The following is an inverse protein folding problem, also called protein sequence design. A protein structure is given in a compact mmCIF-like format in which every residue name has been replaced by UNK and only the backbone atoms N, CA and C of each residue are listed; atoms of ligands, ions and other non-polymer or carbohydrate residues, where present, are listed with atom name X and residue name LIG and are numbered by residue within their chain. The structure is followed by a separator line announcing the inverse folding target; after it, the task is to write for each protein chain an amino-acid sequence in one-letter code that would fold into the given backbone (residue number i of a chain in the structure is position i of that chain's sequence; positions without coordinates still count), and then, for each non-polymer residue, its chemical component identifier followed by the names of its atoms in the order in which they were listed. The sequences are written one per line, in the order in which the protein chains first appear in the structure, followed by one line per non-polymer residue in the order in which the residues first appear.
data_IF_448309617364
#
_entry.id   IF_448309617364
#
_cell.length_a   1.000
_cell.length_b   1.000
_cell.length_c   1.000
_cell.angle_alpha   90.00
_cell.angle_beta   90.00
_cell.angle_gamma   90.00
#
_symmetry.space_group_name_H-M   'P 1'
#
loop_
_entity.id
_entity.type
_entity.pdbx_description
1 polymer ?
#
# COMPACT_ATOMS: atom_id res chain seq x y z
N UNK A 1 -12.33 -24.36 -17.15
CA UNK A 1 -11.31 -24.61 -17.50
C UNK A 1 -10.60 -23.45 -16.71
N UNK A 2 -9.32 -24.27 -15.66
CA UNK A 2 -8.68 -23.49 -15.23
C UNK A 2 -7.46 -23.08 -15.62
N UNK A 3 -7.12 -21.83 -16.31
CA UNK A 3 -5.92 -21.78 -16.63
C UNK A 3 -4.67 -21.22 -15.69
N UNK A 4 -3.48 -22.20 -16.12
CA UNK A 4 -2.42 -21.83 -15.27
C UNK A 4 -1.77 -20.62 -15.75
N UNK A 5 -1.12 -20.33 -14.69
CA UNK A 5 0.22 -19.14 -15.09
C UNK A 5 1.36 -19.68 -14.56
N UNK A 6 2.09 -20.23 -15.39
CA UNK A 6 3.77 -20.54 -15.07
C UNK A 6 4.21 -19.47 -14.58
N UNK A 7 5.10 -18.84 -14.03
CA UNK A 7 5.86 -17.49 -13.79
C UNK A 7 7.05 -18.09 -14.55
N UNK A 8 7.22 -17.78 -15.56
CA UNK A 8 8.93 -17.90 -16.24
C UNK A 8 9.64 -17.25 -15.33
N UNK A 9 10.80 -17.54 -15.20
CA UNK A 9 12.16 -17.24 -14.59
C UNK A 9 12.84 -16.90 -15.60
N UNK A 10 13.74 -15.74 -15.42
CA UNK A 10 14.60 -14.90 -16.43
C UNK A 10 15.34 -16.46 -17.29
N UNK A 11 14.66 -16.34 -18.65
CA UNK A 11 15.50 -16.72 -19.62
C UNK A 11 16.69 -16.34 -20.36
N UNK A 12 18.21 -17.00 -20.07
CA UNK A 12 19.08 -16.62 -20.92
C UNK A 12 18.70 -16.63 -22.57
N UNK A 13 19.29 -16.00 -23.36
CA UNK A 13 19.10 -16.48 -24.20
C UNK A 13 18.78 -16.42 -25.77
N UNK A 14 18.50 -15.20 -26.86
CA UNK A 14 18.29 -15.67 -28.10
C UNK A 14 18.92 -14.33 -28.90
N UNK A 15 19.96 -14.68 -29.58
CA UNK A 15 20.02 -13.25 -30.41
C UNK A 15 20.12 -13.67 -32.14
N UNK A 16 20.08 -12.17 -32.34
CA UNK A 16 19.79 -11.75 -33.54
C UNK A 16 19.42 -12.59 -34.78
N UNK A 17 17.88 -12.05 -35.63
CA UNK A 17 17.93 -12.09 -37.12
C UNK A 17 17.73 -10.42 -37.06
N UNK A 18 18.93 -9.61 -38.03
CA UNK A 18 18.38 -8.55 -38.79
C UNK A 18 18.13 -8.96 -40.25
N UNK A 19 16.96 -8.13 -40.68
CA UNK A 19 16.73 -7.56 -41.96
C UNK A 19 16.43 -6.08 -42.40
N UNK A 20 17.44 -6.16 -43.04
CA UNK A 20 17.23 -4.44 -43.73
C UNK A 20 16.02 -4.28 -44.39
N UNK A 21 14.94 -3.72 -44.51
CA UNK A 21 14.93 -2.30 -45.46
C UNK A 21 14.97 -1.30 -45.15
N UNK A 22 15.72 -0.16 -45.76
CA UNK A 22 16.06 1.23 -46.12
C UNK A 22 14.75 1.92 -47.48
N UNK A 23 14.13 2.39 -46.77
CA UNK A 23 13.68 3.33 -48.15
C UNK A 23 14.05 4.76 -47.30
N UNK A 24 14.87 5.80 -48.50
CA UNK A 24 14.80 7.28 -48.21
C UNK A 24 13.83 8.04 -48.23
N UNK A 25 13.09 8.94 -47.37
CA UNK A 25 12.52 9.80 -47.83
C UNK A 25 13.00 11.36 -47.63
N UNK A 26 13.20 12.11 -48.24
CA UNK A 26 13.67 13.62 -47.32
C UNK A 26 12.16 14.13 -47.44
N UNK A 27 11.64 14.85 -46.37
CA UNK A 27 10.52 15.73 -46.45
C UNK A 27 10.90 16.74 -45.10
N UNK A 28 11.77 17.68 -45.05
CA UNK A 28 11.68 18.84 -44.10
C UNK A 28 9.90 18.87 -43.48
N UNK A 29 9.96 18.41 -42.18
CA UNK A 29 8.98 18.86 -41.58
C UNK A 29 9.57 19.41 -39.89
N UNK A 30 8.87 20.99 -39.47
CA UNK A 30 9.28 21.32 -38.31
C UNK A 30 8.99 20.41 -37.19
N UNK A 31 10.11 20.46 -36.21
CA UNK A 31 10.58 19.69 -34.90
C UNK A 31 9.24 20.40 -33.85
N UNK A 32 8.20 20.18 -34.29
CA UNK A 32 6.85 20.86 -32.75
C UNK A 32 7.54 19.29 -31.99
N UNK A 33 8.35 19.61 -30.89
CA UNK A 33 7.79 18.62 -29.88
C UNK A 33 6.89 18.53 -29.52
N UNK A 34 5.89 17.44 -29.37
CA UNK A 34 4.64 16.95 -29.37
C UNK A 34 5.56 15.60 -27.65
N UNK A 35 5.51 16.96 -26.77
CA UNK A 35 5.49 16.24 -25.44
C UNK A 35 4.46 15.53 -25.11
N UNK A 36 4.71 13.90 -25.33
CA UNK A 36 3.36 13.59 -24.91
C UNK A 36 2.94 13.52 -23.46
N UNK A 37 2.22 14.44 -23.15
CA UNK A 37 1.24 14.40 -21.97
C UNK A 37 0.71 13.11 -22.20
N UNK A 38 0.89 11.70 -21.01
CA UNK A 38 -0.02 11.06 -20.75
C UNK A 38 -1.13 11.46 -20.45
N UNK A 39 -2.30 11.58 -21.34
CA UNK A 39 -3.84 12.14 -21.07
C UNK A 39 -4.10 11.18 -20.09
N UNK A 40 -4.90 11.10 -19.09
CA UNK A 40 -5.60 10.59 -18.23
C UNK A 40 -6.48 9.84 -18.81
N UNK A 41 -6.87 8.62 -18.44
CA UNK A 41 -8.00 7.83 -19.61
C UNK A 41 -9.39 8.45 -18.99
N UNK A 42 -10.36 8.62 -19.90
CA UNK A 42 -11.92 8.61 -19.16
C UNK A 42 -11.91 8.02 -18.03
N UNK A 43 -11.78 7.45 -18.25
CA UNK A 43 -12.02 6.15 -16.21
C UNK A 43 -11.18 6.37 -15.39
N UNK A 44 -9.71 7.17 -15.61
CA UNK A 44 -9.10 7.54 -14.61
C UNK A 44 -10.04 8.70 -14.35
N UNK A 45 -10.10 9.80 -14.71
CA UNK A 45 -10.58 10.98 -14.66
C UNK A 45 -12.09 11.00 -13.47
N UNK A 46 -12.76 9.73 -14.46
CA UNK A 46 -14.34 10.34 -13.35
C UNK A 46 -13.85 9.06 -11.99
N UNK A 47 -12.77 8.62 -11.96
CA UNK A 47 -12.77 7.80 -11.04
C UNK A 47 -12.65 8.68 -9.77
N UNK A 48 -11.11 9.75 -10.57
CA UNK A 48 -10.69 11.04 -9.91
C UNK A 48 -11.54 11.75 -9.00
N UNK A 49 -12.44 12.24 -9.55
CA UNK A 49 -13.35 12.70 -9.56
C UNK A 49 -15.02 11.87 -8.42
N UNK A 50 -15.06 11.01 -8.84
CA UNK A 50 -16.16 10.70 -7.62
C UNK A 50 -15.20 10.09 -6.26
N UNK A 51 -13.89 9.93 -6.57
CA UNK A 51 -13.14 9.73 -4.84
C UNK A 51 -12.66 10.70 -4.32
N UNK A 52 -12.78 12.07 -4.94
CA UNK A 52 -12.41 13.29 -4.56
C UNK A 52 -14.02 13.83 -3.81
N UNK A 53 -15.48 13.29 -4.34
CA UNK A 53 -15.99 13.45 -3.79
C UNK A 53 -16.48 12.81 -2.65
N UNK A 54 -16.00 11.59 -2.47
CA UNK A 54 -16.01 10.54 -1.67
C UNK A 54 -15.04 10.86 -0.47
N UNK A 55 -14.05 12.23 -0.57
CA UNK A 55 -13.43 12.52 0.73
C UNK A 55 -12.24 11.62 0.67
N UNK A 56 -11.44 11.46 -0.75
CA UNK A 56 -10.17 11.17 -1.02
C UNK A 56 -9.67 12.35 -1.03
N UNK A 57 -8.45 12.40 -0.46
CA UNK A 57 -7.55 13.51 -0.70
C UNK A 57 -6.24 12.64 -2.09
N UNK A 58 -6.17 13.71 -2.74
CA UNK A 58 -5.07 13.85 -4.01
C UNK A 58 -4.31 14.82 -3.70
N UNK A 59 -2.75 14.13 -4.18
CA UNK A 59 -1.80 15.16 -4.06
C UNK A 59 -0.73 14.86 -5.55
N UNK A 60 -0.48 16.00 -6.38
CA UNK A 60 0.05 15.85 -7.70
C UNK A 60 1.53 15.40 -7.96
N UNK A 61 2.26 15.73 -7.07
CA UNK A 61 3.57 15.93 -7.08
C UNK A 61 4.40 14.64 -6.62
N UNK A 62 4.06 13.39 -6.54
CA UNK A 62 4.22 12.17 -6.05
C UNK A 62 5.62 11.22 -7.01
N UNK A 63 6.02 10.70 -5.78
CA UNK A 63 6.98 9.59 -6.89
C UNK A 63 6.67 8.66 -5.99
N UNK A 64 6.59 7.45 -6.67
CA UNK A 64 5.96 6.08 -6.26
C UNK A 64 7.26 5.33 -6.34
N UNK A 65 7.82 4.39 -5.69
CA UNK A 65 8.77 3.29 -6.02
C UNK A 65 8.06 2.25 -5.01
N UNK A 66 7.88 1.20 -6.05
CA UNK A 66 7.20 -0.29 -5.79
C UNK A 66 8.52 -1.07 -5.15
N UNK A 67 8.07 -1.68 -4.52
CA UNK A 67 8.98 -2.70 -3.15
C UNK A 67 8.04 -4.06 -3.39
N UNK A 68 8.20 -4.60 -4.18
CA UNK A 68 7.78 -6.23 -4.78
C UNK A 68 8.17 -7.36 -3.90
N UNK A 69 9.18 -6.82 -2.69
CA UNK A 69 9.63 -7.96 -1.79
C UNK A 69 9.99 -7.15 -0.46
N UNK A 70 9.73 -8.29 0.62
CA UNK A 70 10.47 -8.34 1.81
C UNK A 70 11.91 -7.88 2.02
N UNK A 71 12.80 -8.51 0.93
CA UNK A 71 14.30 -7.99 0.98
C UNK A 71 14.57 -6.78 0.39
N UNK A 72 14.00 -6.19 -0.63
CA UNK A 72 13.78 -4.73 -1.37
C UNK A 72 13.47 -4.06 -0.03
N UNK A 73 12.20 -4.51 0.68
CA UNK A 73 11.58 -3.23 1.56
C UNK A 73 12.20 -3.07 2.69
N UNK A 74 12.94 -3.84 3.37
CA UNK A 74 13.74 -3.65 4.32
C UNK A 74 14.79 -3.33 4.34
N UNK A 75 15.60 -3.70 2.62
CA UNK A 75 16.84 -3.06 2.55
C UNK A 75 16.69 -1.29 2.38
N UNK A 76 15.94 -1.10 1.95
CA UNK A 76 15.67 0.67 1.62
C UNK A 76 15.00 1.34 2.92
N UNK A 77 14.03 0.49 3.17
CA UNK A 77 13.46 1.53 4.91
C UNK A 77 14.71 1.39 5.80
N UNK A 78 15.77 0.48 5.86
CA UNK A 78 16.62 0.75 7.22
C UNK A 78 17.64 1.70 6.54
N UNK A 79 18.00 1.60 4.82
CA UNK A 79 18.68 3.32 4.65
C UNK A 79 18.50 4.28 5.07
N UNK A 80 16.79 4.23 4.51
CA UNK A 80 16.50 5.50 5.27
C UNK A 80 16.40 5.99 6.60
N UNK A 81 16.01 4.80 7.12
CA UNK A 81 16.02 5.02 8.87
C UNK A 81 17.56 5.43 9.26
N UNK A 82 18.56 4.92 9.19
CA UNK A 82 19.81 5.84 8.87
C UNK A 82 20.13 6.82 8.74
N UNK A 83 19.63 7.11 8.06
CA UNK A 83 19.90 8.80 7.32
C UNK A 83 18.89 9.57 7.98
N UNK A 84 18.00 9.07 8.81
CA UNK A 84 17.00 9.88 9.25
C UNK A 84 17.70 11.20 10.47
N UNK A 85 16.85 12.41 10.88
CA UNK A 85 17.59 13.23 11.17
C UNK A 85 16.63 14.16 12.91
N UNK A 86 15.45 13.64 11.97
CA UNK A 86 14.46 14.36 13.38
C UNK A 86 13.91 13.97 13.92
N UNK A 87 12.61 12.69 13.06
CA UNK A 87 11.81 11.46 13.56
C UNK A 87 11.32 10.45 12.56
N UNK A 88 11.30 9.75 13.39
CA UNK A 88 10.88 8.44 12.43
C UNK A 88 9.41 8.16 13.44
N UNK A 89 8.30 7.75 12.41
CA UNK A 89 6.91 7.32 13.08
C UNK A 89 6.79 6.55 12.18
N UNK A 90 6.12 5.22 13.04
CA UNK A 90 6.29 3.72 12.84
C UNK A 90 4.45 3.14 13.30
N UNK A 91 3.67 3.36 12.63
CA UNK A 91 2.74 2.64 12.43
C UNK A 91 2.34 0.94 12.01
N UNK A 92 2.23 0.18 12.47
CA UNK A 92 1.85 -1.27 12.01
C UNK A 92 1.30 -2.12 12.87
N UNK A 93 -0.04 -3.59 11.88
CA UNK A 93 -0.77 -3.71 12.76
C UNK A 93 0.00 -4.72 13.92
N UNK A 94 1.10 -5.79 13.07
CA UNK A 94 2.08 -6.58 14.09
C UNK A 94 3.62 -5.84 13.90
N UNK A 95 4.35 -6.19 14.79
CA UNK A 95 5.68 -6.64 14.88
C UNK A 95 6.27 -7.85 15.54
N UNK A 96 6.76 -8.93 14.98
CA UNK A 96 7.34 -9.89 15.61
C UNK A 96 9.05 -9.50 15.79
N UNK A 97 8.88 -10.08 16.97
CA UNK A 97 10.12 -10.61 17.66
C UNK A 97 10.74 -11.38 17.14
N UNK A 98 11.25 -11.27 15.93
CA UNK A 98 12.03 -12.21 14.85
C UNK A 98 13.70 -11.24 14.44
N UNK A 99 14.13 -11.59 13.32
CA UNK A 99 15.23 -11.42 13.09
C UNK A 99 15.60 -9.99 12.46
N UNK A 100 14.42 -9.74 11.85
CA UNK A 100 14.04 -8.58 10.87
C UNK A 100 13.74 -7.81 12.10
N UNK A 101 12.54 -7.86 13.22
CA UNK A 101 12.46 -7.08 13.97
C UNK A 101 13.00 -6.71 15.12
N UNK A 102 14.25 -7.20 15.08
CA UNK A 102 15.28 -6.86 15.81
C UNK A 102 16.46 -6.04 16.05
N UNK A 103 16.63 -6.40 14.29
CA UNK A 103 17.14 -5.41 13.68
C UNK A 103 16.82 -4.05 13.64
N UNK A 104 15.38 -3.89 13.34
CA UNK A 104 14.76 -2.89 12.99
C UNK A 104 14.76 -2.03 14.70
N UNK A 105 14.27 -2.64 15.52
CA UNK A 105 13.96 -2.17 17.23
C UNK A 105 15.83 -1.59 17.37
N UNK A 106 16.60 -2.63 17.04
CA UNK A 106 18.62 -1.88 17.08
C UNK A 106 18.40 -0.71 16.53
N UNK A 107 17.97 -0.73 15.51
CA UNK A 107 18.58 0.34 14.54
C UNK A 107 17.68 1.78 14.88
N UNK A 108 16.61 1.75 15.70
CA UNK A 108 15.35 2.67 16.49
C UNK A 108 16.35 3.08 17.69
N UNK A 109 16.56 2.35 18.37
CA UNK A 109 17.36 2.40 19.52
C UNK A 109 18.79 3.55 19.03
N UNK A 110 19.89 3.27 18.09
CA UNK A 110 20.66 3.66 17.55
C UNK A 110 20.11 4.91 17.29
N UNK A 111 19.28 5.15 16.64
CA UNK A 111 18.65 6.67 15.99
C UNK A 111 17.92 7.63 17.19
N UNK A 112 17.40 7.22 18.56
CA UNK A 112 17.33 7.46 19.50
C UNK A 112 18.40 8.11 20.31
N UNK A 113 19.46 7.08 20.73
CA UNK A 113 20.94 7.80 20.78
C UNK A 113 21.08 9.40 20.04
N UNK A 114 21.10 9.31 18.76
CA UNK A 114 21.63 9.91 17.58
C UNK A 114 20.74 11.76 18.12
N UNK A 115 19.64 11.41 18.77
CA UNK A 115 18.61 12.60 19.63
C UNK A 115 17.39 12.26 18.10
N UNK A 116 17.15 11.21 17.22
CA UNK A 116 16.11 11.47 16.75
C UNK A 116 14.80 10.89 17.23
N UNK A 117 13.50 11.26 17.03
CA UNK A 117 12.22 11.18 17.93
C UNK A 117 11.65 9.89 16.90
N UNK A 118 11.76 9.17 17.96
CA UNK A 118 10.69 7.60 17.32
C UNK A 118 9.59 7.36 18.21
N UNK A 119 8.69 7.43 17.20
CA UNK A 119 7.13 7.22 17.82
C UNK A 119 6.78 5.48 16.73
N UNK A 120 6.13 4.90 17.83
CA UNK A 120 6.16 3.43 17.47
C UNK A 120 4.34 3.29 18.19
N UNK A 121 3.13 2.97 16.87
CA UNK A 121 2.12 2.49 17.24
C UNK A 121 2.16 0.83 16.64
N UNK A 122 1.33 0.03 17.41
CA UNK A 122 1.39 -1.33 17.11
C UNK A 122 -0.30 -1.37 17.52
N UNK A 123 -0.76 -2.53 17.04
CA UNK A 123 -2.16 -3.07 17.17
C UNK A 123 -1.90 -3.95 18.51
N UNK A 124 -2.52 -4.29 19.30
CA UNK A 124 -2.84 -5.05 20.40
C UNK A 124 -3.46 -6.27 19.86
N UNK A 125 -4.11 -6.71 19.08
CA UNK A 125 -4.54 -7.94 18.85
C UNK A 125 -3.63 -8.28 17.37
N UNK A 126 -3.72 -7.43 16.74
CA UNK A 126 -2.63 -8.14 15.57
C UNK A 126 -0.70 -8.77 16.54
N UNK A 127 -0.57 -7.84 17.43
CA UNK A 127 0.54 -8.24 18.45
C UNK A 127 -0.02 -9.41 19.16
N UNK A 128 -0.63 -10.33 19.68
CA UNK A 128 -0.84 -10.95 20.59
C UNK A 128 -1.39 -12.37 19.30
N UNK A 129 -1.83 -12.21 18.36
CA UNK A 129 -2.16 -13.30 17.08
C UNK A 129 -0.85 -13.79 16.67
N UNK A 130 0.05 -13.01 16.57
CA UNK A 130 1.38 -13.15 16.46
C UNK A 130 2.36 -14.76 17.13
N UNK A 131 2.61 -15.37 16.09
CA UNK A 131 3.18 -16.52 16.85
C UNK A 131 4.59 -15.94 17.77
N UNK A 132 5.32 -14.85 17.00
CA UNK A 132 6.47 -13.85 18.05
C UNK A 132 6.13 -12.81 18.28
N UNK A 133 4.81 -12.64 19.33
CA UNK A 133 4.95 -11.21 19.20
C UNK A 133 5.99 -10.16 20.43
N UNK A 134 5.85 -8.53 20.10
CA UNK A 134 6.55 -8.34 21.12
C UNK A 134 6.34 -8.25 22.36
N UNK A 135 6.94 -8.62 23.34
CA UNK A 135 6.92 -8.49 24.71
C UNK A 135 7.09 -7.25 25.30
N UNK A 136 6.07 -6.73 26.67
CA UNK A 136 6.14 -5.77 26.90
C UNK A 136 7.50 -5.82 27.89
N UNK A 137 7.87 -6.61 28.64
CA UNK A 137 9.58 -6.42 28.84
C UNK A 137 10.65 -5.61 27.91
N UNK A 138 10.67 -6.00 26.71
CA UNK A 138 11.24 -5.40 25.60
C UNK A 138 10.72 -4.06 25.26
N UNK A 139 9.83 -3.79 25.30
CA UNK A 139 8.82 -2.31 25.05
C UNK A 139 9.23 -1.55 26.09
N UNK A 140 9.40 -2.26 27.48
CA UNK A 140 9.83 -1.14 28.57
C UNK A 140 10.94 -0.68 28.72
N UNK A 141 11.91 -1.49 27.96
CA UNK A 141 13.36 -1.17 27.96
C UNK A 141 13.82 -0.64 27.02
N UNK A 142 12.67 -0.09 25.77
CA UNK A 142 13.11 0.68 24.42
C UNK A 142 12.43 2.33 24.97
N UNK A 143 11.72 2.00 26.12
CA UNK A 143 11.09 3.28 26.20
C UNK A 143 12.31 4.65 26.92
N UNK A 144 12.24 5.66 26.56
CA UNK A 144 12.97 6.29 26.73
C UNK A 144 12.40 7.60 26.74
N UNK A 145 13.04 9.14 26.53
CA UNK A 145 12.73 10.24 26.48
C UNK A 145 11.70 10.91 24.97
N UNK A 146 12.84 9.71 24.34
CA UNK A 146 12.85 10.03 22.48
C UNK A 146 12.25 8.91 22.17
N UNK A 147 11.83 7.75 22.71
CA UNK A 147 11.10 6.51 22.23
C UNK A 147 9.95 6.32 22.74
N UNK A 148 9.02 6.71 21.88
CA UNK A 148 7.54 6.24 22.36
C UNK A 148 6.74 5.37 21.82
N UNK A 149 6.21 4.11 22.51
CA UNK A 149 5.56 2.95 21.71
C UNK A 149 4.45 2.66 22.66
N UNK A 150 3.03 3.33 21.97
CA UNK A 150 1.89 2.92 21.77
C UNK A 150 1.26 1.85 21.76
N UNK A 151 0.17 0.99 22.16
CA UNK A 151 -0.55 0.37 22.06
C UNK A 151 -1.54 0.14 21.93
N UNK A 152 -2.34 0.42 20.26
CA UNK A 152 -3.92 0.31 19.76
C UNK A 152 -4.71 -0.03 20.36
N UNK A 153 -5.89 0.37 20.82
CA UNK A 153 -6.43 -0.55 21.34
C UNK A 153 -6.49 -1.97 22.31
N UNK A 154 -6.28 -1.93 23.47
CA UNK A 154 -5.47 -2.83 24.54
C UNK A 154 -6.76 -3.70 24.16
N UNK A 155 -6.66 -5.43 24.15
CA UNK A 155 -7.30 -6.34 24.36
C UNK A 155 -7.56 -6.62 26.20
N UNK A 156 -8.69 -6.34 26.62
CA UNK A 156 -8.73 -5.77 28.29
C UNK A 156 -10.31 -6.92 28.39
N UNK A 157 -10.26 -7.58 29.35
CA UNK A 157 -11.99 -8.31 29.82
C UNK A 157 -12.80 -6.92 29.99
N UNK A 158 -14.21 -7.36 29.44
CA UNK A 158 -14.44 -8.31 28.42
C UNK A 158 -14.11 -7.96 26.99
N UNK A 159 -13.37 -8.85 26.49
CA UNK A 159 -12.71 -8.74 25.01
C UNK A 159 -13.71 -8.33 23.88
N UNK A 160 -14.85 -8.54 23.86
CA UNK A 160 -15.65 -8.96 22.44
C UNK A 160 -16.16 -7.59 21.83
N UNK A 161 -15.86 -5.90 22.83
CA UNK A 161 -16.12 -5.00 22.00
C UNK A 161 -14.59 -4.46 21.03
N UNK A 162 -13.97 -5.20 21.56
CA UNK A 162 -12.44 -4.71 20.97
C UNK A 162 -11.98 -5.48 19.68
N UNK A 163 -13.00 -6.85 19.37
CA UNK A 163 -12.22 -7.51 18.31
C UNK A 163 -12.43 -7.05 16.89
N UNK A 164 -13.01 -6.75 16.58
CA UNK A 164 -13.87 -5.69 15.33
C UNK A 164 -13.04 -4.99 14.78
N UNK A 165 -12.57 -3.78 15.61
CA UNK A 165 -12.24 -2.35 15.40
C UNK A 165 -10.66 -2.22 15.18
N UNK A 166 -9.75 -3.12 14.24
CA UNK A 166 -8.51 -2.86 14.10
C UNK A 166 -7.64 -2.16 13.29
N UNK A 167 -6.74 -1.46 14.24
CA UNK A 167 -5.76 -1.11 13.28
C UNK A 167 -4.73 -1.60 12.50
N UNK A 168 -5.07 -1.90 11.07
CA UNK A 168 -4.67 -2.78 9.90
C UNK A 168 -3.74 -1.69 9.41
N UNK A 169 -3.69 -0.83 9.30
CA UNK A 169 -2.48 0.22 8.56
C UNK A 169 -0.81 -0.14 8.94
N UNK A 170 -0.32 0.05 7.77
CA UNK A 170 1.14 0.07 7.88
C UNK A 170 1.78 0.91 7.37
N UNK A 171 2.61 1.80 8.27
CA UNK A 171 2.90 3.69 7.75
C UNK A 171 4.26 3.72 8.35
N UNK A 172 5.46 4.13 7.91
CA UNK A 172 6.11 4.79 8.47
C UNK A 172 6.67 5.96 7.55
N UNK A 173 6.52 6.90 8.59
CA UNK A 173 6.99 7.89 8.37
C UNK A 173 8.64 9.00 8.56
N UNK A 174 9.62 9.35 7.70
CA UNK A 174 10.55 10.06 8.51
C UNK A 174 10.90 11.09 7.56
N UNK A 175 10.88 12.06 8.54
CA UNK A 175 11.77 13.51 8.22
C UNK A 175 10.78 14.20 7.32
N UNK A 176 9.86 13.93 7.60
CA UNK A 176 8.40 14.94 6.26
C UNK A 176 9.31 14.52 3.95
N UNK A 177 10.32 13.39 4.69
CA UNK A 177 10.76 13.28 2.83
C UNK A 177 9.73 11.98 2.93
N UNK A 178 9.80 11.09 3.35
CA UNK A 178 9.74 9.51 2.67
C UNK A 178 8.96 8.45 3.74
N UNK A 179 7.67 7.79 2.43
CA UNK A 179 6.95 6.97 3.53
C UNK A 179 6.99 5.77 2.97
N UNK A 180 6.70 4.61 4.15
CA UNK A 180 6.68 3.61 3.77
C UNK A 180 5.36 3.25 3.80
N UNK A 181 4.76 2.38 2.97
CA UNK A 181 3.37 1.78 3.19
C UNK A 181 3.24 0.92 2.14
N UNK A 182 1.76 -0.32 2.37
CA UNK A 182 1.53 -1.54 1.60
C UNK A 182 1.13 -2.84 2.43
N UNK A 183 1.10 -4.04 1.85
CA UNK A 183 0.84 -4.97 2.75
C UNK A 183 1.52 -5.75 3.71
N UNK A 184 3.03 -5.42 3.81
CA UNK A 184 4.01 -5.95 4.30
C UNK A 184 3.78 -5.91 6.12
N UNK A 185 3.68 -6.25 6.83
CA UNK A 185 4.37 -5.98 8.14
C UNK A 185 5.95 -6.22 8.61
N UNK A 186 6.50 -6.54 9.51
CA UNK A 186 7.54 -6.26 10.41
C UNK A 186 7.97 -7.69 10.45
N UNK A 187 8.26 -8.74 9.49
CA UNK A 187 8.36 -10.52 9.70
C UNK A 187 9.50 -11.16 8.81
N UNK A 188 9.91 -11.58 9.57
CA UNK A 188 11.59 -12.20 8.76
C UNK A 188 10.79 -12.87 7.18
N UNK A 189 9.37 -13.84 7.43
CA UNK A 189 8.63 -14.41 6.36
C UNK A 189 8.69 -13.66 5.40
N UNK A 190 8.66 -12.26 5.18
CA UNK A 190 8.58 -11.82 4.22
C UNK A 190 9.67 -11.86 3.23
N UNK A 191 10.80 -12.12 3.80
CA UNK A 191 12.29 -12.41 2.65
C UNK A 191 12.28 -13.61 2.57
N UNK A 192 11.85 -14.94 3.46
CA UNK A 192 12.70 -16.38 3.76
C UNK A 192 11.21 -17.32 3.62
N UNK A 193 9.68 -16.38 3.51
CA UNK A 193 9.00 -17.37 3.38
C UNK A 193 8.71 -17.77 4.64
N UNK A 194 7.66 -18.74 4.45
CA UNK A 194 7.04 -19.95 5.54
C UNK A 194 7.30 -21.29 4.90
N UNK A 195 8.11 -22.50 5.96
CA UNK A 195 7.80 -24.05 5.12
C UNK A 195 5.99 -24.19 5.26
N UNK A 196 5.44 -23.40 5.63
CA UNK A 196 4.03 -24.21 5.54
C UNK A 196 3.48 -23.71 3.69
N UNK A 197 3.84 -22.43 3.92
CA UNK A 197 3.67 -21.66 2.69
C UNK A 197 4.51 -21.58 1.33
N UNK A 198 5.59 -21.87 1.41
CA UNK A 198 7.03 -21.32 0.50
C UNK A 198 7.19 -20.03 0.63
N UNK A 199 7.89 -19.18 -0.24
CA UNK A 199 7.51 -18.33 -0.48
C UNK A 199 6.58 -17.47 -0.09
N UNK A 200 6.65 -15.98 0.31
CA UNK A 200 5.81 -15.02 0.52
C UNK A 200 5.65 -14.18 0.10
N UNK A 201 4.84 -14.01 -0.85
CA UNK A 201 4.76 -12.63 -2.17
C UNK A 201 3.89 -11.44 -1.39
N UNK A 202 3.98 -10.33 -0.93
CA UNK A 202 3.35 -9.33 -0.75
C UNK A 202 4.24 -7.98 -1.62
N UNK A 203 3.39 -6.76 -1.88
CA UNK A 203 4.14 -5.63 -2.13
C UNK A 203 3.74 -4.46 -1.19
N UNK A 204 4.63 -3.08 -1.11
CA UNK A 204 4.99 -2.73 -0.45
C UNK A 204 5.40 -1.34 -1.29
N UNK A 205 5.39 -0.21 -0.72
CA UNK A 205 5.69 1.06 -1.48
C UNK A 205 6.48 2.15 -0.72
N UNK A 206 7.56 2.48 -1.58
CA UNK A 206 8.03 3.97 -0.76
C UNK A 206 7.38 4.90 -1.66
N UNK A 207 7.46 6.15 -0.87
CA UNK A 207 6.61 7.45 -1.17
C UNK A 207 7.11 8.94 -0.96
N UNK A 208 7.22 9.30 -2.33
CA UNK A 208 7.96 10.67 -1.70
C UNK A 208 6.98 11.97 -2.31
N UNK A 209 7.20 13.15 -1.81
CA UNK A 209 6.36 14.25 -2.59
C UNK A 209 5.66 14.45 -1.42
N UNK A 210 4.47 15.24 -2.44
CA UNK A 210 3.03 15.85 -1.38
C UNK A 210 2.32 15.39 -0.90
N UNK A 211 2.11 13.98 -0.36
CA UNK A 211 1.36 13.04 0.18
C UNK A 211 1.75 12.78 1.46
N UNK A 212 3.50 13.03 1.68
CA UNK A 212 4.17 13.01 3.34
C UNK A 212 3.48 13.78 3.86
N UNK A 213 3.01 14.95 3.95
CA UNK A 213 2.49 15.50 4.60
C UNK A 213 0.63 14.66 5.07
N UNK A 214 0.14 14.14 4.40
CA UNK A 214 -0.95 13.33 4.46
C UNK A 214 -0.57 12.02 5.51
N UNK A 215 0.07 11.58 5.39
CA UNK A 215 0.56 10.06 5.93
C UNK A 215 1.30 10.63 7.03
N UNK A 216 1.50 11.64 7.53
CA UNK A 216 2.37 12.25 9.01
C UNK A 216 1.03 12.22 9.68
N UNK A 217 0.24 13.56 8.69
CA UNK A 217 -1.14 13.97 9.71
C UNK A 217 -2.38 12.08 10.00
N UNK A 218 -2.49 11.33 9.03
CA UNK A 218 -2.76 9.88 9.70
C UNK A 218 -1.91 9.37 10.98
N UNK A 219 -0.80 9.29 10.87
CA UNK A 219 0.03 8.77 12.20
C UNK A 219 -0.79 9.96 13.25
N UNK A 220 -0.23 11.30 12.95
CA UNK A 220 -0.55 12.22 14.18
C UNK A 220 -1.98 12.03 14.72
N UNK A 221 -3.22 11.84 13.85
CA UNK A 221 -4.59 11.27 14.32
C UNK A 221 -4.94 10.71 15.27
N UNK A 222 -4.32 9.39 14.51
CA UNK A 222 -4.30 8.07 15.78
C UNK A 222 -3.16 7.97 16.95
N UNK A 223 -1.85 9.24 16.79
CA UNK A 223 -1.28 9.22 17.93
C UNK A 223 -2.10 9.73 19.20
N UNK A 224 -2.75 10.95 18.74
CA UNK A 224 -3.41 11.25 19.49
C UNK A 224 -4.50 10.92 19.97
N UNK A 225 -5.50 9.91 19.27
CA UNK A 225 -6.67 9.13 20.03
C UNK A 225 -6.01 7.78 20.71
N UNK A 226 -4.67 7.27 20.47
CA UNK A 226 -4.22 6.45 21.66
C UNK A 226 -3.79 7.00 22.87
N UNK A 227 -3.34 8.07 22.92
CA UNK A 227 -2.37 8.69 24.00
C UNK A 227 -3.36 9.98 24.58
N UNK A 228 -4.49 10.46 23.84
CA UNK A 228 -5.09 11.88 24.34
C UNK A 228 -3.76 13.65 24.26
N UNK A 229 -2.93 12.85 23.89
CA UNK A 229 -2.24 14.03 23.44
C UNK A 229 -1.77 14.54 22.07
N UNK A 230 -1.56 15.54 21.61
CA UNK A 230 -1.00 15.93 20.12
C UNK A 230 0.38 16.13 20.03
N UNK A 231 0.70 15.60 18.83
CA UNK A 231 2.36 15.86 18.51
C UNK A 231 2.57 17.65 18.49
N UNK A 232 3.03 18.05 18.76
CA UNK A 232 4.09 19.17 18.70
C UNK A 232 3.92 19.68 17.25
N UNK A 233 3.30 20.81 16.14
CA UNK A 233 3.99 20.69 15.49
C UNK A 233 5.36 21.09 15.24
N UNK A 234 5.92 21.79 15.99
CA UNK A 234 7.20 21.97 16.17
C UNK A 234 8.52 20.94 16.10
N UNK A 235 7.99 19.68 16.21
CA UNK A 235 8.87 18.58 15.90
C UNK A 235 9.33 18.27 14.42
N UNK A 236 8.08 18.82 13.50
CA UNK A 236 8.18 18.18 12.42
C UNK A 236 8.66 20.04 11.42
N UNK A 237 8.88 20.91 11.76
CA UNK A 237 9.09 22.27 11.37
C UNK A 237 10.33 21.98 11.26
N UNK A 238 10.41 20.87 9.78
CA UNK A 238 11.57 21.28 8.87
C UNK A 238 11.30 22.17 7.72
N UNK A 239 12.22 22.55 7.01
CA UNK A 239 12.29 24.01 6.12
C UNK A 239 11.26 24.32 5.05
N UNK A 240 10.31 23.39 4.95
CA UNK A 240 9.31 23.73 4.33
C UNK A 240 8.03 24.89 4.33
N UNK A 241 8.43 25.69 3.14
CA UNK A 241 7.86 26.76 3.27
C UNK A 241 6.10 26.32 2.85
N UNK A 242 6.12 25.48 1.94
CA UNK A 242 4.81 24.17 1.81
C UNK A 242 4.21 24.00 2.77
N UNK A 243 4.27 23.97 4.09
CA UNK A 243 3.23 23.53 5.23
C UNK A 243 2.87 24.69 6.03
N UNK A 244 3.38 25.99 5.46
CA UNK A 244 2.72 27.17 6.34
C UNK A 244 1.46 27.50 5.34
N UNK A 245 1.56 27.41 4.20
CA UNK A 245 0.15 28.02 3.24
C UNK A 245 -1.20 26.45 3.16
N UNK A 246 -1.09 26.00 4.33
CA UNK A 246 -2.30 25.35 5.14
C UNK A 246 -3.22 24.92 3.75
N UNK A 247 -3.83 23.57 3.80
CA UNK A 247 -4.93 23.17 3.39
C UNK A 247 -5.85 24.56 3.14
N UNK A 248 -6.06 25.47 2.82
CA UNK A 248 -6.83 26.64 2.68
C UNK A 248 -6.27 26.83 1.19
N UNK A 249 -5.85 26.34 0.07
CA UNK A 249 -5.24 26.73 -1.06
C UNK A 249 -4.44 26.20 -1.69
N UNK A 250 -5.29 24.54 -2.06
CA UNK A 250 -4.84 24.01 -3.08
C UNK A 250 -5.65 24.80 -4.37
N UNK A 251 -5.64 25.69 -4.53
CA UNK A 251 -5.79 26.22 -6.20
C UNK A 251 -5.01 25.19 -6.75
N UNK A 252 -6.04 24.74 -8.06
CA UNK A 252 -5.56 24.37 -9.42
C UNK A 252 -4.46 24.62 -9.73
N UNK A 253 -3.10 24.59 -9.72
CA UNK A 253 -2.55 25.72 -10.32
C UNK A 253 -1.82 24.03 -11.40
N UNK A 254 -2.24 24.41 -12.57
CA UNK A 254 -1.98 23.66 -13.60
C UNK A 254 -1.06 23.15 -13.38
N UNK A 255 -0.33 21.67 -13.65
CA UNK A 255 0.42 21.29 -13.69
C UNK A 255 1.76 21.47 -14.54
N UNK A 256 2.45 22.40 -14.27
CA UNK A 256 3.56 22.44 -15.33
C UNK A 256 4.78 21.96 -15.33
N UNK A 257 5.09 20.87 -14.17
CA UNK A 257 6.25 19.99 -14.57
C UNK A 257 5.68 18.08 -14.92
N UNK A 258 5.64 18.27 -15.68
CA UNK A 258 4.67 16.26 -16.08
C UNK A 258 5.30 15.21 -15.31
N UNK A 259 6.22 15.16 -14.06
CA UNK A 259 7.25 13.95 -14.28
C UNK A 259 6.60 13.61 -12.51
N UNK A 260 5.24 14.06 -12.18
CA UNK A 260 4.91 13.71 -10.83
C UNK A 260 3.24 12.61 -10.86
N UNK A 261 3.24 11.59 -9.95
CA UNK A 261 2.30 10.75 -10.27
C UNK A 261 1.17 11.65 -9.04
N UNK A 262 -0.38 11.33 -9.91
CA UNK A 262 -1.24 11.96 -9.06
C UNK A 262 -1.70 10.85 -8.10
N UNK A 263 -1.70 11.03 -6.85
CA UNK A 263 -1.71 10.03 -5.28
C UNK A 263 -2.95 10.53 -4.58
N UNK A 264 -3.96 9.49 -4.41
CA UNK A 264 -4.95 9.62 -3.49
C UNK A 264 -4.67 8.82 -2.62
N UNK A 265 -5.39 9.22 -0.96
CA UNK A 265 -4.93 8.11 0.49
C UNK A 265 -6.89 8.38 0.62
N UNK A 266 -7.05 7.09 0.32
CA UNK A 266 -8.54 6.75 1.16
C UNK A 266 -8.17 6.58 2.75
N UNK A 267 -7.63 7.24 3.70
CA UNK A 267 -8.07 6.57 4.94
C UNK A 267 -9.10 6.57 5.88
N UNK A 268 -9.15 5.25 6.45
CA UNK A 268 -10.37 4.83 7.38
C UNK A 268 -10.27 4.33 8.56
N UNK A 269 -10.69 4.79 9.06
CA UNK A 269 -11.23 4.54 10.67
C UNK A 269 -12.27 4.31 10.71
N UNK A 270 -12.59 3.14 11.60
CA UNK A 270 -13.79 2.21 12.00
C UNK A 270 -14.55 2.88 12.51
N UNK A 271 -16.12 2.72 12.77
CA UNK A 271 -16.73 3.59 13.03
C UNK A 271 -16.85 5.11 13.67
N UNK A 272 -15.46 6.21 12.80
CA UNK A 272 -15.66 7.45 12.64
C UNK A 272 -15.57 7.75 11.51
N UNK A 273 -15.49 6.73 10.19
CA UNK A 273 -15.38 7.46 8.78
C UNK A 273 -16.16 6.72 8.06
N UNK A 274 -17.03 7.16 7.06
CA UNK A 274 -17.51 7.11 6.05
C UNK A 274 -16.43 5.22 5.66
N UNK A 275 -17.62 4.57 4.69
CA UNK A 275 -17.10 2.97 4.19
C UNK A 275 -16.35 3.78 2.83
N UNK A 276 -15.56 4.30 2.90
CA UNK A 276 -14.45 5.08 1.49
C UNK A 276 -13.98 4.08 0.88
N UNK A 277 -12.94 3.61 1.25
CA UNK A 277 -12.49 2.25 0.96
C UNK A 277 -13.17 1.37 -0.25
N UNK A 278 -14.59 0.96 0.09
CA UNK A 278 -15.48 0.03 -0.39
C UNK A 278 -16.33 0.85 -1.81
N UNK A 279 -16.12 2.17 -1.32
CA UNK A 279 -16.85 2.88 -2.17
C UNK A 279 -16.14 3.40 -3.26
N UNK A 280 -14.69 3.56 -2.82
CA UNK A 280 -13.43 3.84 -3.46
C UNK A 280 -13.19 2.26 -4.82
N UNK A 281 -13.82 1.29 -4.30
CA UNK A 281 -13.61 -0.04 -5.05
C UNK A 281 -14.78 -0.12 -5.85
N UNK A 282 -16.15 0.54 -5.57
CA UNK A 282 -17.05 0.67 -6.32
C UNK A 282 -17.05 1.63 -7.85
N UNK A 283 -16.80 3.16 -7.50
CA UNK A 283 -16.87 3.89 -8.30
C UNK A 283 -15.36 3.38 -9.17
N UNK A 284 -14.30 2.70 -8.90
CA UNK A 284 -13.13 2.42 -10.09
C UNK A 284 -13.55 1.41 -10.75
N UNK A 285 -14.69 0.29 -10.26
CA UNK A 285 -15.23 -0.67 -11.05
C UNK A 285 -16.17 0.11 -11.92
N UNK A 286 -17.04 0.44 -11.53
CA UNK A 286 -18.25 1.32 -12.35
C UNK A 286 -17.63 1.89 -13.29
N UNK A 287 -16.72 2.93 -13.21
CA UNK A 287 -16.02 3.53 -14.27
C UNK A 287 -15.00 2.89 -15.54
N UNK A 288 -14.43 1.18 -15.36
CA UNK A 288 -14.17 0.88 -15.80
C UNK A 288 -14.56 0.55 -17.14
N UNK A 289 -14.25 0.87 -18.19
CA UNK A 289 -13.91 0.73 -19.59
C UNK A 289 -13.86 -0.47 -20.11
N UNK A 290 -12.21 -0.84 -19.90
CA UNK A 290 -11.93 -2.01 -20.88
C UNK A 290 -11.36 -3.40 -19.91
N UNK A 291 -10.61 -3.25 -18.47
CA UNK A 291 -10.04 -3.86 -17.87
C UNK A 291 -9.97 -3.60 -16.60
N UNK A 292 -10.32 -4.91 -16.13
CA UNK A 292 -10.11 -4.44 -14.49
C UNK A 292 -9.12 -5.96 -13.70
N UNK A 293 -8.11 -5.66 -12.90
CA UNK A 293 -7.05 -6.98 -12.80
C UNK A 293 -7.15 -6.50 -11.80
N UNK A 294 -7.55 -7.54 -10.15
CA UNK A 294 -7.45 -7.89 -9.06
C UNK A 294 -6.63 -9.14 -8.43
N UNK A 295 -5.89 -8.70 -7.77
CA UNK A 295 -4.74 -9.90 -6.65
C UNK A 295 -5.38 -9.60 -5.24
N UNK A 296 -5.91 -10.81 -4.90
CA UNK A 296 -6.32 -10.71 -3.54
C UNK A 296 -6.11 -12.08 -2.82
N UNK A 297 -5.30 -12.21 -1.70
CA UNK A 297 -5.23 -13.86 -1.08
C UNK A 297 -7.02 -14.07 -0.26
N UNK A 298 -7.47 -13.09 -0.06
CA UNK A 298 -8.77 -13.02 0.84
C UNK A 298 -9.72 -12.69 0.49
N UNK A 299 -10.42 -13.43 -1.10
CA UNK A 299 -10.99 -12.77 -2.03
C UNK A 299 -13.04 -13.22 -1.52
N UNK A 300 -12.93 -12.28 -0.55
CA UNK A 300 -14.59 -12.37 -0.27
C UNK A 300 -15.24 -10.64 -0.29
N UNK A 301 -16.07 -10.96 -0.97
CA UNK A 301 -16.47 -10.35 -2.08
C UNK A 301 -18.00 -9.51 -1.31
N UNK A 302 -18.04 -8.88 -0.81
CA UNK A 302 -19.11 -7.95 0.19
C UNK A 302 -20.11 -7.75 -1.23
N UNK A 303 -21.50 -7.53 -0.96
CA UNK A 303 -22.75 -7.80 -1.85
C UNK A 303 -22.13 -6.52 -2.81
N UNK A 304 -22.29 -5.45 -2.25
CA UNK A 304 -21.93 -4.08 -3.27
C UNK A 304 -20.89 -4.14 -4.43
N UNK A 305 -19.90 -5.08 -3.91
CA UNK A 305 -18.74 -4.70 -4.57
C UNK A 305 -18.80 -5.60 -5.20
N UNK A 306 -19.62 -7.09 -5.11
CA UNK A 306 -20.01 -7.97 -5.95
C UNK A 306 -20.53 -7.68 -7.17
N UNK A 307 -21.95 -6.81 -7.07
CA UNK A 307 -23.10 -6.27 -7.92
C UNK A 307 -21.60 -5.97 -8.79
N UNK A 308 -20.83 -4.61 -8.53
CA UNK A 308 -19.99 -3.97 -9.51
C UNK A 308 -19.41 -4.50 -10.21
N UNK A 309 -19.06 -5.84 -10.07
CA UNK A 309 -18.09 -6.29 -10.70
C UNK A 309 -18.87 -7.28 -11.62
N UNK A 310 -20.29 -7.74 -11.32
CA UNK A 310 -21.37 -8.14 -12.40
C UNK A 310 -22.14 -7.28 -13.63
N UNK A 311 -21.74 -5.50 -13.11
CA UNK A 311 -22.26 -4.68 -13.95
C UNK A 311 -21.01 -4.18 -14.85
N UNK A 312 -19.49 -4.25 -14.60
CA UNK A 312 -18.66 -4.61 -15.00
C UNK A 312 -18.37 -5.58 -16.28
N UNK A 313 -18.91 -6.76 -16.26
CA UNK A 313 -18.44 -7.99 -16.64
C UNK A 313 -19.80 -7.59 -17.82
N UNK A 314 -21.17 -7.41 -17.39
CA UNK A 314 -22.66 -7.27 -18.58
C UNK A 314 -21.84 -5.93 -19.24
N UNK A 315 -21.11 -5.01 -19.39
CA UNK A 315 -20.56 -4.11 -19.83
C UNK A 315 -19.48 -4.31 -21.01
N UNK A 316 -18.88 -5.81 -20.79
CA UNK A 316 -18.07 -6.12 -21.72
C UNK A 316 -16.39 -6.11 -21.33
N UNK A 317 -16.69 -5.46 -19.89
CA UNK A 317 -15.09 -4.98 -19.38
C UNK A 317 -14.48 -6.54 -18.75
N UNK A 318 -13.14 -6.47 -19.12
CA UNK A 318 -12.42 -7.83 -19.17
C UNK A 318 -12.15 -7.98 -17.70
N UNK A 319 -12.80 -8.94 -16.76
CA UNK A 319 -12.20 -8.96 -15.07
C UNK A 319 -11.39 -10.33 -15.07
N UNK A 320 -10.11 -10.02 -14.83
CA UNK A 320 -9.04 -10.85 -14.45
C UNK A 320 -8.83 -11.21 -12.65
N UNK A 321 -8.76 -12.17 -11.96
CA UNK A 321 -8.48 -12.07 -10.63
C UNK A 321 -7.22 -13.34 -10.29
N UNK A 322 -6.48 -13.00 -9.65
CA UNK A 322 -5.36 -13.88 -9.08
C UNK A 322 -5.41 -13.95 -7.74
N UNK A 323 -6.24 -15.47 -7.77
CA UNK A 323 -5.63 -15.77 -5.79
C UNK A 323 -5.07 -16.30 -5.76
N UNK A 324 -4.18 -16.71 -4.42
CA UNK A 324 -4.05 -17.54 -4.01
C UNK A 324 -4.20 -19.13 -3.84
N UNK A 325 -3.22 -20.86 -4.08
CA UNK A 325 -3.68 -21.62 -3.70
C UNK A 325 -3.14 -21.56 -2.17
N UNK A 326 -2.31 -21.30 -1.51
CA UNK A 326 -2.13 -21.20 0.38
C UNK A 326 -2.89 -20.34 0.49
N UNK A 327 -2.85 -20.37 1.88
CA UNK A 327 -3.57 -19.34 2.89
C UNK A 327 -3.29 -19.62 4.21
N UNK A 328 -2.39 -18.34 4.84
CA UNK A 328 -2.17 -18.34 6.34
C UNK A 328 -3.68 -18.72 7.40
N UNK A 329 -5.23 -18.00 6.77
CA UNK A 329 -6.20 -18.28 6.99
C UNK A 329 -7.06 -19.80 6.33
N UNK A 330 -7.06 -20.80 6.71
CA UNK A 330 -7.10 -21.93 6.12
C UNK A 330 -8.59 -21.63 5.17
N UNK A 331 -9.44 -21.57 5.87
CA UNK A 331 -10.80 -21.39 4.88
C UNK A 331 -11.66 -20.78 3.96
N UNK A 332 -10.05 -19.31 3.59
CA UNK A 332 -10.20 -18.64 2.83
C UNK A 332 -9.76 -18.80 1.57
N UNK A 333 -9.04 -20.33 1.10
CA UNK A 333 -9.07 -20.52 -0.66
C UNK A 333 -10.56 -20.87 -1.11
N UNK A 334 -11.39 -21.67 0.06
CA UNK A 334 -12.86 -22.04 -0.21
C UNK A 334 -13.77 -21.08 -0.82
N UNK A 335 -13.29 -19.93 0.25
CA UNK A 335 -14.61 -18.73 0.29
C UNK A 335 -13.69 -17.87 -0.78
N UNK A 336 -13.08 -18.02 -1.34
CA UNK A 336 -12.54 -17.03 -2.76
C UNK A 336 -12.56 -17.98 -4.17
N UNK A 337 -12.47 -19.23 -3.89
CA UNK A 337 -13.11 -19.79 -5.06
C UNK A 337 -14.55 -20.07 -4.90
N UNK A 338 -15.03 -20.34 -4.12
CA UNK A 338 -16.74 -20.08 -4.08
C UNK A 338 -17.17 -18.70 -5.18
N UNK A 339 -16.55 -17.06 -4.46
CA UNK A 339 -16.72 -15.93 -5.58
C UNK A 339 -16.10 -16.11 -6.72
N UNK A 340 -14.94 -16.58 -6.89
CA UNK A 340 -14.52 -16.71 -7.99
C UNK A 340 -15.69 -17.81 -9.26
N UNK A 341 -15.52 -18.95 -8.67
CA UNK A 341 -16.79 -19.77 -9.52
C UNK A 341 -17.82 -18.99 -9.89
N UNK A 342 -18.27 -18.15 -9.41
CA UNK A 342 -19.38 -17.60 -9.64
C UNK A 342 -19.12 -15.58 -10.56
N UNK A 343 -18.04 -15.27 -10.90
CA UNK A 343 -17.52 -14.33 -11.73
C UNK A 343 -17.10 -15.47 -12.93
N UNK A 344 -16.46 -16.46 -12.83
CA UNK A 344 -16.40 -17.15 -13.78
C UNK A 344 -17.32 -17.56 -14.92
N UNK A 345 -18.37 -17.86 -14.38
CA UNK A 345 -19.84 -18.24 -14.76
C UNK A 345 -20.54 -16.95 -15.44
N UNK A 346 -19.58 -15.79 -15.22
CA UNK A 346 -20.08 -14.59 -15.95
C UNK A 346 -18.86 -14.18 -17.08
N UNK A 347 -17.79 -15.03 -17.14
CA UNK A 347 -16.71 -14.58 -18.18
C UNK A 347 -15.44 -13.92 -17.15
N UNK A 348 -15.54 -13.90 -16.26
CA UNK A 348 -14.37 -13.73 -15.75
C UNK A 348 -13.37 -14.62 -15.64
N UNK A 349 -11.72 -14.53 -16.00
CA UNK A 349 -10.35 -15.37 -16.05
C UNK A 349 -10.29 -15.15 -14.81
N UNK A 350 -10.43 -16.09 -13.97
CA UNK A 350 -9.32 -17.07 -12.76
C UNK A 350 -7.81 -17.55 -12.83
N UNK A 351 -7.42 -16.83 -12.17
CA UNK A 351 -5.71 -17.48 -11.96
C UNK A 351 -5.47 -17.98 -11.01
N UNK A 352 -4.51 -18.97 -10.59
CA UNK A 352 -4.14 -19.41 -9.06
C UNK A 352 -2.61 -18.98 -9.08
N UNK A 353 -1.92 -18.26 -8.22
CA UNK A 353 -0.59 -18.24 -7.47
C UNK A 353 -0.56 -19.57 -6.76
N UNK A 354 0.81 -20.20 -7.88
CA UNK A 354 1.00 -21.85 -6.89
C UNK A 354 2.26 -21.81 -5.89
N UNK A 355 3.18 -20.55 -6.88
CA UNK A 355 4.45 -20.80 -5.91
C UNK A 355 5.15 -20.22 -4.51
N UNK A 356 3.32 -20.50 -3.58
CA UNK A 356 3.64 -20.22 -2.58
C UNK A 356 2.04 -18.79 -1.85
N UNK A 357 2.98 -18.42 -1.01
CA UNK A 357 1.26 -17.66 -0.89
C UNK A 357 1.22 -16.00 -1.21
N UNK A 358 0.90 -15.80 -2.02
CA UNK A 358 0.47 -14.06 -2.37
C UNK A 358 -0.37 -13.48 -2.02
N UNK A 359 0.38 -12.44 -0.93
CA UNK A 359 -0.44 -11.29 -0.33
C UNK A 359 -0.67 -10.36 -0.26
N UNK A 360 -0.12 -9.69 -1.34
CA UNK A 360 -1.09 -8.39 -2.22
C UNK A 360 -2.09 -8.50 -2.53
N UNK A 361 -3.12 -7.14 -1.45
CA UNK A 361 -4.13 -6.42 -2.41
C UNK A 361 -4.27 -5.44 -3.44
N UNK A 362 -4.14 -5.60 -4.45
CA UNK A 362 -4.55 -4.60 -5.92
C UNK A 362 -5.06 -5.15 -6.47
N UNK A 363 -5.70 -3.80 -7.59
CA UNK A 363 -6.62 -3.51 -8.14
C UNK A 363 -6.20 -2.89 -9.04
N UNK A 364 -5.75 -3.14 -10.09
CA UNK A 364 -5.51 -1.81 -11.52
C UNK A 364 -6.71 -2.02 -12.51
N UNK A 365 -6.83 -1.05 -13.05
CA UNK A 365 -8.23 -0.49 -13.93
C UNK A 365 -7.58 0.18 -14.97
N UNK A 366 -7.83 -0.18 -15.84
CA UNK A 366 -7.90 0.17 -17.31
C UNK A 366 -6.02 0.78 -17.75
N UNK A 367 -5.72 0.28 -17.20
CA UNK A 367 -4.06 0.58 -17.25
C UNK A 367 -3.41 -0.11 -18.45
N UNK A 368 -2.82 1.00 -19.26
CA UNK A 368 -1.90 0.46 -20.53
C UNK A 368 -0.88 -0.72 -20.60
N UNK A 369 -0.99 -1.95 -20.65
CA UNK A 369 0.14 -2.97 -20.86
C UNK A 369 1.17 -2.19 -21.85
#
# INVERSE_FOLDING_TARGET
HKKRIECLGPGRGGEAIMSKWRVIFCGVLLSMGLVSMAQASLSDSLTVEDLKENGVLFTPHNRVTLLPSGAEKFEDMFKAIEQSRHYIYLEYFNFRSDSIGKALFTLLDKKVREGVKVRVIYDDFGNVSNDRPLRKRHLRQLKSRHFEVVVFDPIVFPWVNHALHRDHRKIVVIDDKVVYTGGMNVADYYIHGRPEFGKWRDMHMRLEGDCVPLYRRIFCEMWERCTGDKIDSLEYQTDSLAFQTGFRGLKETACADSSGVLLGVANREPKRSPAIIRRSYIDAIDNAQKRIQIVNPYFTLVPSVKKALYRALKRGVKLEVMLSTKCDVPVMPDVAAYHAKRLMKRGADIYYYEDGFHHSKVMMVDTKV
#
